data_IF_059126318735
#
_entry.id   IF_059126318735
#
_cell.length_a   1.000
_cell.length_b   1.000
_cell.length_c   1.000
_cell.angle_alpha   90.00
_cell.angle_beta   90.00
_cell.angle_gamma   90.00
#
_symmetry.space_group_name_H-M   'P 1'
#
loop_
_entity.id
_entity.type
_entity.pdbx_description
1 polymer ?
#
# COMPACT_ATOMS: atom_id res chain seq x y z
N UNK A 1 14.16 -1.74 11.73
CA UNK A 1 13.51 -1.11 10.50
C UNK A 1 14.16 -0.14 9.94
N UNK A 2 14.26 -0.37 8.52
CA UNK A 2 15.15 0.62 7.89
C UNK A 2 13.78 1.26 7.35
N UNK A 3 13.53 2.47 7.39
CA UNK A 3 12.50 3.09 6.38
C UNK A 3 12.47 3.56 5.34
N UNK A 4 12.62 2.61 4.53
CA UNK A 4 13.29 3.17 2.78
C UNK A 4 12.40 4.13 2.19
N UNK A 5 13.39 4.86 1.62
CA UNK A 5 12.72 6.26 1.56
C UNK A 5 12.02 5.89 -0.05
N UNK A 6 10.71 6.93 -0.24
CA UNK A 6 10.10 6.66 -1.51
C UNK A 6 10.96 6.77 -3.20
N UNK A 7 12.17 8.03 -3.40
CA UNK A 7 13.10 7.54 -3.96
C UNK A 7 13.77 6.45 -4.22
N UNK A 8 14.18 6.09 -2.86
CA UNK A 8 15.01 3.96 -3.01
C UNK A 8 13.84 3.50 -3.81
N UNK A 9 12.98 3.34 -2.93
CA UNK A 9 11.74 2.27 -3.67
C UNK A 9 11.56 2.40 -5.36
N UNK A 10 11.08 3.51 -5.92
CA UNK A 10 11.50 4.26 -6.86
C UNK A 10 12.63 3.29 -7.57
N UNK A 11 13.78 4.06 -7.46
CA UNK A 11 15.07 3.49 -7.78
C UNK A 11 15.29 2.18 -7.87
N UNK A 12 15.04 1.43 -6.80
CA UNK A 12 14.78 -0.53 -6.82
C UNK A 12 13.96 -0.84 -8.38
N UNK A 13 12.78 -0.25 -7.71
CA UNK A 13 11.49 -0.70 -8.77
C UNK A 13 12.26 -0.55 -9.97
N UNK A 14 12.92 0.53 -10.59
CA UNK A 14 13.48 0.53 -11.93
C UNK A 14 14.08 -0.25 -12.27
N UNK A 15 15.43 -0.79 -11.64
CA UNK A 15 16.33 -1.79 -11.45
C UNK A 15 15.74 -3.26 -11.83
N UNK A 16 14.75 -3.20 -11.14
CA UNK A 16 13.97 -4.49 -10.90
C UNK A 16 12.96 -4.54 -12.10
N UNK A 17 12.65 -3.89 -12.42
CA UNK A 17 11.38 -4.01 -13.95
C UNK A 17 12.24 -4.38 -14.96
N UNK A 18 13.24 -3.93 -15.26
CA UNK A 18 14.39 -4.24 -16.36
C UNK A 18 14.55 -6.13 -16.35
N UNK A 19 14.55 -6.70 -15.36
CA UNK A 19 14.71 -8.22 -15.15
C UNK A 19 13.20 -8.84 -15.81
N UNK A 20 12.01 -7.79 -15.65
CA UNK A 20 10.76 -8.48 -16.13
C UNK A 20 11.38 -8.82 -17.60
N UNK A 21 10.53 -10.20 -18.41
CA UNK A 21 10.17 -10.35 -19.68
C UNK A 21 9.22 -9.54 -20.21
N UNK A 22 9.12 -9.12 -21.39
CA UNK A 22 8.48 -8.11 -22.58
C UNK A 22 6.61 -8.45 -22.08
N UNK A 23 6.35 -9.48 -21.48
CA UNK A 23 4.83 -10.18 -21.03
C UNK A 23 4.37 -9.08 -19.76
N UNK A 24 5.46 -9.58 -18.86
CA UNK A 24 5.33 -9.28 -17.83
C UNK A 24 5.52 -7.93 -17.26
N UNK A 25 6.21 -7.78 -17.87
CA UNK A 25 6.61 -5.55 -18.23
C UNK A 25 5.37 -5.35 -18.27
N UNK A 26 4.50 -5.32 -19.63
CA UNK A 26 3.73 -4.80 -20.21
C UNK A 26 2.73 -4.66 -18.96
N UNK A 27 2.36 -5.98 -18.66
CA UNK A 27 1.61 -6.30 -17.64
C UNK A 27 1.69 -5.09 -15.92
N UNK A 28 3.51 -5.40 -15.85
CA UNK A 28 3.06 -4.22 -14.63
C UNK A 28 3.33 -3.12 -14.92
N UNK A 29 3.77 -2.65 -16.05
CA UNK A 29 3.82 -0.75 -16.47
C UNK A 29 2.42 -0.04 -16.21
N UNK A 30 1.44 -1.07 -16.65
CA UNK A 30 -0.49 -0.66 -16.83
C UNK A 30 -0.31 -0.70 -14.64
N UNK A 31 0.26 -1.39 -14.14
CA UNK A 31 -0.33 -1.68 -12.40
C UNK A 31 -0.17 -0.14 -12.21
N UNK A 32 1.75 -0.06 -12.53
CA UNK A 32 2.45 1.44 -12.23
C UNK A 32 1.79 2.58 -12.27
N UNK A 33 0.92 3.04 -13.36
CA UNK A 33 0.38 3.84 -14.05
C UNK A 33 -1.04 4.20 -13.35
N UNK A 34 -1.86 2.94 -13.36
CA UNK A 34 -3.08 3.34 -12.05
C UNK A 34 -2.85 3.61 -10.87
N UNK A 35 -1.83 2.55 -9.96
CA UNK A 35 -1.57 3.47 -9.00
C UNK A 35 -0.73 4.33 -8.32
N UNK A 36 -0.06 4.91 -9.37
CA UNK A 36 0.73 6.05 -9.17
C UNK A 36 -0.25 7.12 -9.43
N UNK A 37 -1.57 6.94 -10.37
CA UNK A 37 -2.29 8.33 -10.35
C UNK A 37 -3.08 8.39 -9.25
N UNK A 38 -3.16 7.36 -8.08
CA UNK A 38 -3.87 7.23 -7.18
C UNK A 38 -3.20 7.86 -5.99
N UNK A 39 -1.74 7.70 -5.91
CA UNK A 39 -0.91 8.30 -5.02
C UNK A 39 -0.89 9.57 -4.76
N UNK A 40 -1.59 10.30 -5.76
CA UNK A 40 -1.83 11.64 -5.74
C UNK A 40 -2.87 11.93 -4.41
N UNK A 41 -3.77 11.24 -3.95
CA UNK A 41 -4.79 11.01 -3.06
C UNK A 41 -4.53 10.29 -2.15
N UNK A 42 -3.26 9.50 -2.15
CA UNK A 42 -2.80 8.35 -1.06
C UNK A 42 -1.82 8.56 -0.66
N UNK A 43 -1.37 7.65 0.32
CA UNK A 43 0.30 7.92 1.07
C UNK A 43 1.28 7.19 -0.19
N UNK A 44 1.86 8.18 -0.98
CA UNK A 44 2.87 8.00 -1.82
C UNK A 44 3.94 6.79 -1.26
N UNK A 45 4.41 6.79 -0.32
CA UNK A 45 5.12 5.48 0.12
C UNK A 45 4.76 4.37 0.38
N UNK A 46 3.56 4.52 0.84
CA UNK A 46 2.73 3.35 0.84
C UNK A 46 2.46 2.85 -0.31
N UNK A 47 2.24 3.22 -1.31
CA UNK A 47 1.99 3.06 -2.71
C UNK A 47 3.28 2.24 -3.43
N UNK A 48 4.37 3.13 -2.75
CA UNK A 48 5.76 2.87 -4.16
C UNK A 48 6.06 0.99 -3.14
N UNK A 49 5.83 0.99 -2.13
CA UNK A 49 6.24 -0.34 -1.17
C UNK A 49 5.11 -1.47 -1.48
N UNK A 50 4.05 -1.21 -1.93
CA UNK A 50 3.00 -2.12 -2.72
C UNK A 50 3.37 -2.32 -4.28
N UNK A 51 4.05 -1.55 -4.96
CA UNK A 51 4.45 -1.71 -6.22
C UNK A 51 5.58 -2.22 -6.32
N UNK A 52 6.54 -2.43 -5.22
CA UNK A 52 8.17 -3.20 -5.28
C UNK A 52 7.81 -4.37 -5.17
N UNK A 53 7.05 -4.69 -3.80
CA UNK A 53 6.34 -6.27 -3.30
C UNK A 53 6.08 -6.80 -4.64
N UNK A 54 4.71 -6.68 -5.28
CA UNK A 54 4.44 -6.99 -6.76
C UNK A 54 5.30 -7.36 -7.74
N UNK A 55 5.92 -6.11 -7.70
CA UNK A 55 7.12 -6.71 -8.41
C UNK A 55 8.08 -7.96 -8.43
N UNK A 56 8.42 -8.00 -7.31
CA UNK A 56 9.35 -9.07 -6.50
C UNK A 56 8.41 -10.41 -6.61
N UNK A 57 6.82 -10.54 -6.37
CA UNK A 57 6.44 -11.54 -6.57
C UNK A 57 6.16 -12.12 -7.88
N UNK A 58 6.21 -11.00 -8.79
CA UNK A 58 6.40 -11.21 -10.43
C UNK A 58 7.61 -11.82 -10.78
N UNK A 59 8.41 -11.58 -10.34
CA UNK A 59 9.58 -11.90 -10.72
C UNK A 59 10.08 -13.64 -10.01
N UNK A 60 9.47 -13.94 -8.98
CA UNK A 60 9.66 -15.17 -8.60
C UNK A 60 8.41 -16.09 -9.50
N UNK A 61 7.56 -15.54 -9.95
CA UNK A 61 6.83 -15.82 -10.66
C UNK A 61 7.21 -16.39 -12.07
N UNK A 62 7.85 -15.37 -12.71
CA UNK A 62 8.40 -15.37 -13.95
C UNK A 62 9.53 -16.70 -13.94
N UNK A 63 10.47 -16.82 -12.90
CA UNK A 63 11.87 -17.50 -13.06
C UNK A 63 10.97 -18.95 -12.94
N UNK A 64 9.56 -18.73 -12.32
CA UNK A 64 9.15 -20.23 -12.07
C UNK A 64 8.36 -20.90 -13.41
N UNK A 65 8.40 -19.74 -14.59
CA UNK A 65 7.78 -19.63 -15.80
C UNK A 65 6.47 -19.63 -15.85
N UNK A 66 5.68 -18.71 -14.91
CA UNK A 66 4.31 -18.31 -15.03
C UNK A 66 4.33 -16.96 -15.01
N UNK A 67 3.67 -16.33 -16.40
CA UNK A 67 3.17 -15.03 -16.35
C UNK A 67 2.46 -14.20 -15.82
N UNK A 68 2.46 -13.26 -15.54
CA UNK A 68 1.85 -12.46 -14.81
C UNK A 68 0.20 -12.64 -14.50
N UNK A 69 -0.59 -12.94 -15.68
CA UNK A 69 -1.69 -13.53 -15.66
C UNK A 69 -1.93 -14.51 -15.54
N UNK A 70 -1.04 -15.41 -15.46
CA UNK A 70 -1.18 -16.65 -14.70
C UNK A 70 -1.38 -16.48 -13.11
N UNK A 71 -0.22 -16.25 -12.88
CA UNK A 71 0.19 -15.90 -11.39
C UNK A 71 -0.93 -14.41 -10.34
N UNK A 72 -1.37 -13.69 -11.20
CA UNK A 72 -2.22 -12.95 -10.30
C UNK A 72 -3.46 -13.10 -10.49
N UNK A 73 -3.90 -13.54 -12.02
CA UNK A 73 -5.39 -14.31 -12.34
C UNK A 73 -6.40 -13.17 -12.65
N UNK A 74 -5.95 -12.21 -12.58
CA UNK A 74 -6.75 -10.68 -13.24
C UNK A 74 -6.03 -10.18 -14.15
N UNK A 75 -6.99 -9.36 -14.81
CA UNK A 75 -6.08 -8.25 -15.74
C UNK A 75 -5.28 -7.43 -14.46
N UNK A 76 -4.48 -6.39 -15.03
CA UNK A 76 -4.12 -5.45 -14.00
C UNK A 76 -5.05 -4.22 -13.92
N UNK A 77 -6.28 -4.03 -14.33
CA UNK A 77 -7.29 -2.85 -13.50
C UNK A 77 -7.70 -3.69 -12.41
N UNK A 78 -8.35 -4.71 -12.81
CA UNK A 78 -8.96 -5.38 -11.98
C UNK A 78 -8.30 -5.53 -10.40
N UNK A 79 -6.95 -5.95 -10.50
CA UNK A 79 -6.04 -5.96 -9.32
C UNK A 79 -5.83 -4.71 -8.86
N UNK A 80 -5.50 -3.96 -9.69
CA UNK A 80 -5.68 -2.69 -9.24
C UNK A 80 -6.75 -2.22 -8.23
N UNK A 81 -8.09 -1.83 -8.78
CA UNK A 81 -9.08 -2.27 -7.85
C UNK A 81 -9.11 -2.71 -6.78
N UNK A 82 -8.90 -4.00 -6.42
CA UNK A 82 -8.96 -4.77 -5.10
C UNK A 82 -8.06 -3.71 -4.33
N UNK A 83 -6.52 -3.81 -4.80
CA UNK A 83 -5.70 -2.97 -4.12
C UNK A 83 -6.36 -1.76 -3.31
N UNK A 84 -6.47 -0.78 -4.50
CA UNK A 84 -6.85 0.74 -3.86
C UNK A 84 -8.55 0.10 -2.60
N UNK A 85 -9.36 -0.48 -3.01
CA UNK A 85 -10.27 -0.62 -2.27
C UNK A 85 -9.91 -1.28 -0.59
N UNK A 86 -8.73 -1.97 -0.78
CA UNK A 86 -8.17 -2.45 0.37
C UNK A 86 -7.39 -1.29 1.33
N UNK A 87 -6.47 -0.92 0.57
CA UNK A 87 -5.87 0.68 0.43
C UNK A 87 -6.95 1.52 1.39
N UNK A 88 -8.11 1.93 1.05
CA UNK A 88 -9.25 2.49 1.38
C UNK A 88 -9.46 2.23 2.58
N UNK A 89 -10.21 1.20 2.55
CA UNK A 89 -10.63 0.41 3.94
C UNK A 89 -9.75 0.53 4.97
N UNK A 90 -8.22 0.18 5.02
CA UNK A 90 -7.10 0.68 6.18
C UNK A 90 -7.20 2.04 6.16
N UNK A 91 -7.01 2.93 5.67
CA UNK A 91 -6.91 4.21 5.75
C UNK A 91 -8.04 4.63 6.96
N UNK A 92 -9.35 4.66 6.06
CA UNK A 92 -10.36 4.79 7.02
C UNK A 92 -10.36 4.34 8.35
N UNK A 93 -10.14 2.96 8.33
CA UNK A 93 -9.65 2.01 10.04
C UNK A 93 -9.12 2.90 10.78
N UNK A 94 -7.77 2.67 10.17
CA UNK A 94 -6.76 4.01 10.87
C UNK A 94 -7.07 5.16 11.35
N UNK A 95 -7.79 6.06 10.07
CA UNK A 95 -8.03 7.38 10.81
C UNK A 95 -9.35 7.26 11.92
N UNK A 96 -10.87 6.65 12.24
CA UNK A 96 -11.12 6.01 12.68
C UNK A 96 -10.52 5.10 13.87
N UNK A 97 -9.97 5.11 14.29
CA UNK A 97 -9.54 3.97 15.29
C UNK A 97 -8.46 5.47 16.53
N UNK A 98 -7.84 6.26 15.82
CA UNK A 98 -7.37 7.21 16.16
C UNK A 98 -7.69 8.41 16.63
N UNK A 99 -9.04 8.60 15.93
CA UNK A 99 -9.83 9.72 16.42
C UNK A 99 -10.66 9.15 17.59
N UNK A 100 -11.51 7.71 17.61
CA UNK A 100 -11.73 6.96 18.88
C UNK A 100 -10.68 6.98 20.57
N UNK A 101 -9.52 6.91 20.02
CA UNK A 101 -8.34 6.69 20.77
C UNK A 101 -8.29 8.06 21.30
N UNK A 102 -8.19 9.29 21.13
CA UNK A 102 -7.89 10.73 20.91
C UNK A 102 -9.21 11.16 22.02
N UNK A 103 -10.31 10.69 21.40
CA UNK A 103 -11.70 11.49 21.97
C UNK A 103 -12.00 10.40 23.72
N UNK A 104 -11.79 9.11 23.45
CA UNK A 104 -11.96 8.21 24.93
C UNK A 104 -10.53 8.67 26.11
N UNK A 105 -9.41 9.14 25.03
CA UNK A 105 -8.06 9.37 26.01
C UNK A 105 -8.71 10.65 26.55
N UNK A 106 -9.33 11.78 25.93
CA UNK A 106 -9.86 13.01 26.61
C UNK A 106 -10.99 12.80 27.72
N UNK A 107 -12.02 12.12 27.95
CA UNK A 107 -13.02 11.75 28.11
C UNK A 107 -12.18 11.04 29.58
N UNK A 108 -11.40 9.99 29.41
CA UNK A 108 -10.79 9.19 30.88
C UNK A 108 -10.37 10.30 31.62
N UNK A 109 -9.31 10.84 31.01
CA UNK A 109 -8.81 12.17 31.90
C UNK A 109 -9.40 13.32 32.58
N UNK A 110 -11.01 13.49 31.69
CA UNK A 110 -12.10 14.68 32.36
C UNK A 110 -12.76 13.83 33.41
N UNK A 111 -13.04 12.69 33.23
CA UNK A 111 -13.60 11.81 34.08
C UNK A 111 -12.79 11.58 35.73
N UNK A 112 -11.12 11.44 35.32
CA UNK A 112 -10.55 11.59 36.32
C UNK A 112 -10.46 12.83 37.42
N UNK A 113 -9.97 13.66 36.40
CA UNK A 113 -10.16 14.85 37.16
C UNK A 113 -10.99 15.58 38.02
N UNK A 114 -12.39 15.34 37.47
CA UNK A 114 -13.57 15.49 37.78
C UNK A 114 -14.08 14.58 39.34
N UNK A 115 -13.43 13.47 39.52
CA UNK A 115 -13.57 12.62 40.73
C UNK A 115 -12.65 13.25 41.92
N UNK A 116 -11.45 13.63 41.24
CA UNK A 116 -10.40 14.32 41.56
C UNK A 116 -10.64 15.99 43.02
N UNK A 117 -11.82 16.05 42.15
CA UNK A 117 -12.00 17.77 42.65
C UNK A 117 -13.07 17.58 43.50
N UNK A 118 -13.61 16.21 43.92
CA UNK A 118 -14.74 16.22 44.79
C UNK A 118 -14.06 14.95 46.36
N UNK A 119 -13.01 14.89 46.56
CA UNK A 119 -12.37 14.21 47.22
C UNK A 119 -11.72 15.73 47.91
#
# INVERSE_FOLDING_TARGET
MKTESTAFLIAENNVLKSCLNAENKAYFEKIISYMRAISLLKNELEIENILLNLLKDLLVAQENGESALAYFGKNPQEMCEGLIENIGKRSFKETLTSLLAISGGYLLITLFLGLFMLI
#
